data_IF_537438275911
#
_entry.id   IF_537438275911
#
_cell.length_a   1.000
_cell.length_b   1.000
_cell.length_c   1.000
_cell.angle_alpha   90.00
_cell.angle_beta   90.00
_cell.angle_gamma   90.00
#
_symmetry.space_group_name_H-M   'P 1'
#
loop_
_entity.id
_entity.type
_entity.pdbx_description
1 polymer ?
#
# COMPACT_ATOMS: atom_id res chain seq x y z
N UNK A 1 -2.57 2.46 -41.30
CA UNK A 1 -2.92 3.48 -42.35
C UNK A 1 -2.84 3.27 -43.71
N UNK A 2 -3.39 3.24 -44.78
CA UNK A 2 -3.21 3.23 -46.25
C UNK A 2 -3.10 4.24 -47.05
N UNK A 3 -2.25 5.01 -47.66
CA UNK A 3 -2.18 6.13 -48.41
C UNK A 3 -2.01 6.08 -49.83
N UNK A 4 -2.45 7.02 -50.80
CA UNK A 4 -2.13 6.51 -52.41
C UNK A 4 -0.63 7.64 -52.58
N UNK A 5 0.22 7.23 -53.24
CA UNK A 5 1.18 7.83 -53.77
C UNK A 5 0.93 9.63 -53.81
N UNK A 6 -0.07 10.06 -54.33
CA UNK A 6 -0.34 11.43 -54.22
C UNK A 6 -0.40 11.97 -53.00
N UNK A 7 -1.27 11.13 -51.81
CA UNK A 7 -1.31 11.94 -50.72
C UNK A 7 -0.13 11.41 -49.98
N UNK A 8 0.68 10.39 -49.91
CA UNK A 8 1.78 10.45 -49.41
C UNK A 8 2.65 11.55 -49.69
N UNK A 9 3.06 12.12 -51.20
CA UNK A 9 3.95 13.32 -51.43
C UNK A 9 3.52 14.14 -50.85
N UNK A 10 1.92 14.60 -50.97
CA UNK A 10 1.69 15.84 -50.71
C UNK A 10 1.43 15.92 -48.95
N UNK A 11 1.73 15.02 -47.84
CA UNK A 11 1.33 14.98 -46.26
C UNK A 11 2.98 14.82 -46.21
N UNK A 12 4.38 14.78 -46.74
CA UNK A 12 5.41 14.29 -46.19
C UNK A 12 6.26 15.43 -46.83
N UNK A 13 5.51 15.79 -48.28
CA UNK A 13 6.17 16.83 -49.16
C UNK A 13 7.57 16.07 -50.07
N UNK A 14 7.28 14.99 -50.88
CA UNK A 14 7.80 14.39 -50.95
C UNK A 14 7.48 14.74 -52.30
N UNK A 15 8.69 14.80 -53.89
CA UNK A 15 7.61 14.49 -54.50
C UNK A 15 7.63 12.98 -55.42
N UNK A 16 6.31 12.77 -55.58
CA UNK A 16 5.89 11.59 -56.34
C UNK A 16 7.09 10.36 -57.16
N UNK A 17 8.43 11.13 -57.68
CA UNK A 17 9.24 10.36 -58.74
C UNK A 17 9.68 9.64 -57.26
N UNK A 18 9.98 10.50 -56.32
CA UNK A 18 10.99 10.34 -55.37
C UNK A 18 10.51 9.12 -54.47
N UNK A 19 8.89 9.34 -54.57
CA UNK A 19 8.34 7.67 -53.76
C UNK A 19 8.05 6.40 -54.77
N UNK A 20 8.52 6.82 -55.86
CA UNK A 20 8.91 5.85 -57.08
C UNK A 20 10.02 4.97 -57.11
N UNK A 21 10.79 5.78 -56.74
CA UNK A 21 11.86 5.51 -57.10
C UNK A 21 12.41 4.37 -55.74
N UNK A 22 11.93 5.19 -54.56
CA UNK A 22 12.20 4.31 -53.37
C UNK A 22 10.89 3.57 -53.21
N UNK A 23 10.33 3.26 -54.14
CA UNK A 23 9.81 1.77 -53.76
C UNK A 23 10.52 1.22 -55.26
N UNK A 24 11.46 0.88 -56.12
CA UNK A 24 11.86 0.51 -57.39
C UNK A 24 12.98 -0.06 -56.49
N UNK A 25 13.96 0.79 -55.70
CA UNK A 25 15.00 0.37 -54.84
C UNK A 25 14.76 -0.32 -53.67
N UNK A 26 12.90 -0.62 -53.11
CA UNK A 26 12.88 -1.40 -52.39
C UNK A 26 12.80 -1.13 -50.73
N UNK A 27 12.88 0.48 -51.06
CA UNK A 27 12.82 1.40 -49.69
C UNK A 27 11.51 1.23 -48.93
N UNK A 28 10.63 0.93 -50.00
CA UNK A 28 8.94 1.47 -49.54
C UNK A 28 8.34 0.34 -50.22
N UNK A 29 7.89 -0.51 -49.37
CA UNK A 29 6.59 -0.95 -50.27
C UNK A 29 5.38 -0.85 -50.84
N UNK A 30 4.57 -1.00 -51.44
CA UNK A 30 3.64 -0.79 -52.24
C UNK A 30 2.53 -1.89 -52.18
N UNK A 31 1.25 -1.93 -52.08
CA UNK A 31 0.32 -3.04 -52.37
C UNK A 31 -0.09 -3.35 -53.80
N UNK A 32 -1.10 -4.29 -53.70
CA UNK A 32 -1.63 -4.52 -55.07
C UNK A 32 -2.84 -3.57 -55.61
N UNK A 33 -3.11 -2.88 -54.54
CA UNK A 33 -3.68 -1.59 -54.86
C UNK A 33 -3.10 -0.22 -54.54
N UNK A 34 -1.93 -0.04 -55.13
CA UNK A 34 -1.08 1.02 -55.62
C UNK A 34 -0.88 1.86 -54.13
N UNK A 35 -1.28 1.49 -53.40
CA UNK A 35 -1.67 2.41 -51.97
C UNK A 35 0.16 1.97 -51.10
N UNK A 36 0.44 2.72 -50.23
CA UNK A 36 1.74 2.66 -49.31
C UNK A 36 0.98 3.11 -47.70
N UNK A 37 1.34 1.70 -46.96
CA UNK A 37 1.76 2.04 -45.52
C UNK A 37 1.95 3.50 -45.33
N UNK A 38 1.52 4.21 -44.26
CA UNK A 38 2.01 5.02 -43.55
C UNK A 38 2.98 4.67 -42.61
N UNK A 39 3.04 3.59 -41.90
CA UNK A 39 4.53 3.37 -41.61
C UNK A 39 5.80 2.97 -42.55
N UNK A 40 5.90 2.54 -43.19
CA UNK A 40 6.39 2.68 -44.19
C UNK A 40 7.25 3.96 -44.55
N UNK A 41 6.54 5.26 -45.02
CA UNK A 41 6.12 6.47 -44.77
C UNK A 41 7.41 6.95 -43.59
N UNK A 42 6.95 6.52 -42.67
CA UNK A 42 7.51 6.93 -41.25
C UNK A 42 9.16 6.04 -41.20
N UNK A 43 9.12 5.17 -41.66
CA UNK A 43 10.60 4.32 -41.81
C UNK A 43 11.50 5.01 -43.02
N UNK A 44 11.01 5.28 -44.00
CA UNK A 44 11.78 5.74 -44.77
C UNK A 44 11.75 7.17 -44.82
N UNK A 45 11.12 8.06 -44.55
CA UNK A 45 11.03 9.69 -44.15
C UNK A 45 11.08 10.38 -43.02
N UNK A 46 10.57 9.62 -41.77
CA UNK A 46 10.02 10.07 -40.63
C UNK A 46 9.10 10.91 -40.86
N UNK A 47 9.28 12.01 -39.85
CA UNK A 47 7.70 12.69 -39.77
C UNK A 47 6.93 12.88 -41.05
N UNK A 48 5.57 13.45 -41.14
CA UNK A 48 5.15 14.11 -42.15
C UNK A 48 5.59 15.67 -42.46
N UNK A 49 6.45 16.34 -42.98
CA UNK A 49 6.83 17.75 -43.33
C UNK A 49 5.59 18.46 -43.64
N UNK A 50 4.80 19.10 -42.73
CA UNK A 50 3.64 20.00 -43.39
C UNK A 50 3.97 20.96 -44.01
N UNK A 51 4.91 20.33 -45.50
CA UNK A 51 5.16 21.62 -46.58
C UNK A 51 4.13 22.72 -46.83
N UNK A 52 3.34 23.96 -45.84
CA UNK A 52 3.24 25.49 -46.48
C UNK A 52 3.99 25.53 -47.62
N UNK A 53 3.84 25.34 -48.72
CA UNK A 53 4.31 25.70 -50.07
C UNK A 53 5.32 27.12 -49.69
N UNK A 54 6.01 27.17 -49.34
CA UNK A 54 6.95 28.50 -49.30
C UNK A 54 7.89 28.67 -50.45
N UNK A 55 7.54 29.43 -51.56
CA UNK A 55 8.49 29.26 -53.04
C UNK A 55 9.75 30.11 -52.32
N UNK A 56 10.84 29.78 -52.07
CA UNK A 56 12.16 30.22 -51.07
C UNK A 56 13.02 29.76 -50.63
N UNK A 57 14.22 29.69 -51.53
CA UNK A 57 15.75 29.06 -50.89
C UNK A 57 15.87 29.62 -49.75
N UNK A 58 15.49 29.13 -48.40
CA UNK A 58 16.44 29.63 -47.25
C UNK A 58 16.33 28.51 -46.33
N UNK A 59 18.02 27.83 -45.88
CA UNK A 59 17.95 27.63 -44.27
C UNK A 59 17.58 26.27 -43.45
N UNK A 60 18.55 25.39 -43.44
CA UNK A 60 18.64 24.38 -42.49
C UNK A 60 18.36 25.22 -41.27
N UNK A 61 17.48 24.91 -40.64
CA UNK A 61 17.10 25.38 -38.88
C UNK A 61 16.33 24.03 -38.59
N UNK A 62 16.66 23.32 -38.26
CA UNK A 62 17.55 23.02 -36.91
C UNK A 62 16.42 23.45 -35.60
N UNK A 63 16.17 22.41 -34.70
CA UNK A 63 15.75 22.59 -33.77
C UNK A 63 16.19 24.14 -33.21
N UNK A 64 14.69 24.85 -33.21
CA UNK A 64 14.70 26.13 -32.31
C UNK A 64 12.88 26.59 -32.52
N UNK A 65 12.56 25.75 -31.46
CA UNK A 65 11.51 26.15 -31.29
C UNK A 65 11.71 27.99 -30.66
N UNK A 66 11.29 29.36 -31.17
CA UNK A 66 11.46 30.10 -30.77
C UNK A 66 10.55 30.27 -29.58
N UNK A 67 11.00 29.82 -28.53
CA UNK A 67 10.35 30.04 -27.04
C UNK A 67 9.76 31.49 -26.37
N UNK A 68 8.95 31.78 -27.46
CA UNK A 68 8.17 33.08 -27.21
C UNK A 68 8.00 33.31 -25.84
N UNK A 69 8.24 34.36 -25.15
CA UNK A 69 7.76 34.99 -23.74
C UNK A 69 6.58 34.89 -22.85
N UNK A 70 5.70 34.07 -24.22
CA UNK A 70 4.33 33.25 -23.12
C UNK A 70 4.43 31.86 -23.38
N UNK A 71 5.91 31.21 -23.81
CA UNK A 71 5.86 29.66 -23.82
C UNK A 71 6.47 29.82 -22.90
N UNK A 72 7.45 30.92 -22.47
CA UNK A 72 8.12 30.80 -21.04
C UNK A 72 7.79 30.87 -19.78
N UNK A 73 6.77 31.97 -19.61
CA UNK A 73 5.93 32.43 -18.18
C UNK A 73 5.14 30.98 -17.92
N UNK A 74 4.20 30.46 -19.07
CA UNK A 74 3.42 29.01 -19.24
C UNK A 74 4.63 27.62 -18.62
N UNK A 75 5.69 27.45 -18.97
CA UNK A 75 6.45 26.63 -18.30
C UNK A 75 7.13 26.89 -16.79
N UNK A 76 6.89 28.02 -16.77
CA UNK A 76 7.49 28.71 -15.47
C UNK A 76 6.08 28.27 -14.37
N UNK A 77 4.93 28.92 -14.51
CA UNK A 77 3.80 28.36 -14.01
C UNK A 77 3.40 26.75 -14.08
N UNK A 78 3.54 26.02 -15.17
CA UNK A 78 3.94 24.33 -14.90
C UNK A 78 4.32 24.17 -14.04
N UNK A 79 5.79 24.61 -13.78
CA UNK A 79 6.86 24.09 -13.04
C UNK A 79 6.51 24.31 -11.44
N UNK A 80 6.35 25.33 -11.34
CA UNK A 80 5.70 26.35 -10.06
C UNK A 80 4.50 24.99 -9.55
N UNK A 81 3.36 24.98 -10.15
CA UNK A 81 2.09 23.82 -10.40
C UNK A 81 2.93 22.46 -9.75
N UNK A 82 3.73 21.88 -10.30
CA UNK A 82 4.43 20.34 -9.91
C UNK A 82 5.43 20.85 -8.53
N UNK A 83 5.99 21.49 -8.39
CA UNK A 83 6.65 21.68 -7.27
C UNK A 83 5.83 21.79 -6.11
N UNK A 84 4.59 22.73 -6.26
CA UNK A 84 3.35 22.30 -5.32
C UNK A 84 2.92 21.35 -4.99
N UNK A 85 2.65 20.45 -6.26
CA UNK A 85 1.98 19.06 -6.32
C UNK A 85 3.00 18.08 -5.27
N UNK A 86 4.63 18.17 -5.45
CA UNK A 86 5.52 17.75 -5.07
C UNK A 86 5.54 17.61 -3.87
N UNK A 87 5.84 19.09 -3.41
CA UNK A 87 5.80 19.16 -1.84
C UNK A 87 4.32 18.59 -0.88
N UNK A 88 2.94 18.45 -1.46
CA UNK A 88 2.11 18.49 -0.52
C UNK A 88 2.41 16.59 -0.70
N UNK A 89 2.74 15.98 -1.87
CA UNK A 89 3.11 14.49 -1.81
C UNK A 89 3.73 14.25 -0.69
N UNK A 90 4.74 14.63 -0.54
CA UNK A 90 5.78 14.45 0.68
C UNK A 90 5.48 14.89 2.19
N UNK A 91 4.57 16.15 2.08
CA UNK A 91 3.83 16.46 3.20
C UNK A 91 3.08 14.59 3.78
N UNK A 92 2.53 14.31 2.63
CA UNK A 92 1.30 13.35 2.84
C UNK A 92 2.24 12.22 3.43
N UNK A 93 2.89 11.93 2.63
CA UNK A 93 4.39 10.87 3.46
C UNK A 93 4.77 10.88 4.56
N UNK A 94 5.22 12.30 4.74
CA UNK A 94 5.87 12.10 6.05
C UNK A 94 4.74 11.98 6.83
N UNK A 95 3.52 12.41 7.40
CA UNK A 95 2.45 12.62 8.15
C UNK A 95 2.10 10.85 7.89
N UNK A 96 2.14 9.73 6.64
CA UNK A 96 2.06 8.73 7.29
C UNK A 96 3.03 7.78 7.27
N UNK A 97 4.13 8.27 7.08
CA UNK A 97 5.29 7.75 8.41
C UNK A 97 5.55 7.91 9.66
N UNK A 98 4.58 8.56 9.81
CA UNK A 98 4.35 9.05 11.50
C UNK A 98 3.26 7.99 12.03
N UNK A 99 2.51 7.92 11.25
CA UNK A 99 1.44 6.67 11.82
C UNK A 99 1.52 5.60 11.65
N UNK A 100 2.73 5.44 10.60
CA UNK A 100 3.35 3.94 10.64
C UNK A 100 4.28 3.80 11.65
N UNK A 101 4.55 4.25 12.51
CA UNK A 101 5.75 4.56 13.22
C UNK A 101 5.10 4.27 14.78
N UNK A 102 4.16 4.82 15.30
CA UNK A 102 3.07 5.18 15.95
C UNK A 102 2.72 3.39 15.67
N UNK A 103 1.91 2.70 14.95
CA UNK A 103 1.58 1.45 14.65
C UNK A 103 2.44 0.26 15.25
N UNK A 104 3.91 0.96 14.45
CA UNK A 104 4.91 0.24 14.87
C UNK A 104 5.49 -0.16 16.25
N UNK A 105 5.54 1.10 16.91
CA UNK A 105 6.07 1.45 18.69
C UNK A 105 4.48 0.29 19.34
N UNK A 106 3.17 0.96 19.17
CA UNK A 106 2.42 0.00 19.52
C UNK A 106 2.29 -1.51 19.49
N UNK A 107 2.80 -2.41 18.63
CA UNK A 107 3.22 -3.58 17.73
C UNK A 107 4.67 -4.37 18.73
N UNK A 108 5.47 -3.53 19.01
CA UNK A 108 6.35 -3.49 19.31
C UNK A 108 5.77 -3.68 20.91
N UNK A 109 5.16 -2.75 21.98
CA UNK A 109 5.02 -2.86 23.35
C UNK A 109 3.75 -4.02 23.69
N UNK A 110 2.97 -4.62 22.46
CA UNK A 110 2.13 -5.73 22.48
C UNK A 110 3.08 -7.07 22.68
N UNK A 111 4.33 -6.67 21.68
CA UNK A 111 5.15 -8.14 21.59
C UNK A 111 5.87 -8.66 23.01
N UNK A 112 6.70 -7.42 23.39
CA UNK A 112 6.92 -7.63 24.72
C UNK A 112 6.30 -8.30 25.85
N UNK A 113 5.04 -7.96 25.84
CA UNK A 113 3.66 -8.19 27.28
C UNK A 113 3.83 -9.34 26.61
N UNK A 114 3.61 -9.90 25.60
CA UNK A 114 3.29 -11.56 25.22
C UNK A 114 4.75 -12.16 25.97
N UNK A 115 5.85 -11.93 25.32
CA UNK A 115 7.31 -12.62 25.85
C UNK A 115 7.46 -12.35 27.33
N UNK A 116 7.07 -11.44 27.98
CA UNK A 116 7.01 -11.20 29.26
C UNK A 116 6.02 -12.32 30.35
N UNK A 117 4.81 -12.71 29.19
CA UNK A 117 3.72 -13.39 29.99
C UNK A 117 4.29 -14.81 29.51
N UNK A 118 5.03 -15.31 28.27
CA UNK A 118 5.39 -16.34 28.40
C UNK A 118 6.78 -16.67 28.88
N UNK A 119 7.77 -15.56 29.51
CA UNK A 119 8.54 -16.11 30.03
C UNK A 119 7.65 -16.53 31.85
N UNK A 120 7.02 -15.83 31.93
CA UNK A 120 6.49 -16.14 33.18
C UNK A 120 5.54 -17.45 33.37
N UNK A 121 5.03 -17.51 32.13
CA UNK A 121 4.32 -19.36 31.96
C UNK A 121 5.09 -20.17 32.25
N UNK A 122 6.61 -20.01 31.31
CA UNK A 122 7.78 -20.88 31.47
C UNK A 122 8.82 -21.35 32.62
N UNK A 123 8.80 -19.90 32.87
CA UNK A 123 8.99 -20.30 34.85
C UNK A 123 8.24 -21.09 35.71
N UNK A 124 6.81 -20.77 35.92
CA UNK A 124 5.97 -21.42 36.57
C UNK A 124 5.40 -22.99 36.08
N UNK A 125 5.98 -22.99 34.87
CA UNK A 125 5.95 -24.65 34.46
C UNK A 125 7.37 -25.72 34.95
N UNK A 126 8.35 -24.78 34.85
CA UNK A 126 9.82 -25.23 35.43
C UNK A 126 9.76 -25.79 36.64
N UNK A 127 8.90 -24.90 37.72
CA UNK A 127 8.29 -24.86 39.41
C UNK A 127 7.69 -25.87 39.54
N UNK A 128 6.71 -26.09 38.51
CA UNK A 128 5.76 -27.75 38.96
C UNK A 128 6.78 -28.37 38.40
N UNK A 129 7.64 -28.60 37.47
CA UNK A 129 8.54 -30.15 36.81
C UNK A 129 9.36 -30.00 38.19
N UNK A 130 10.08 -29.10 38.73
CA UNK A 130 10.95 -29.30 40.11
C UNK A 130 10.43 -29.72 41.26
N UNK A 131 9.25 -29.14 41.55
CA UNK A 131 8.43 -30.00 42.40
C UNK A 131 7.96 -31.49 42.44
N UNK A 132 7.76 -31.36 41.16
CA UNK A 132 7.10 -33.10 41.05
C UNK A 132 8.38 -33.98 40.79
N UNK A 133 9.35 -33.67 40.34
CA UNK A 133 10.52 -34.14 40.50
C UNK A 133 11.52 -34.55 41.65
N UNK A 134 11.27 -33.36 42.80
CA UNK A 134 11.48 -33.49 44.21
C UNK A 134 10.50 -34.51 44.68
N UNK A 135 9.11 -34.04 44.59
CA UNK A 135 7.97 -35.46 45.28
C UNK A 135 8.59 -37.39 44.52
N UNK A 136 8.76 -37.22 43.29
CA UNK A 136 8.77 -38.85 42.72
C UNK A 136 10.26 -38.86 43.96
N UNK A 137 11.59 -38.74 43.49
CA UNK A 137 12.55 -38.81 44.45
C UNK A 137 12.54 -38.85 46.26
N UNK A 138 11.23 -38.32 46.69
CA UNK A 138 11.30 -38.26 48.05
C UNK A 138 10.06 -39.46 48.24
N UNK A 139 9.77 -40.14 47.38
CA UNK A 139 8.98 -41.19 48.01
C UNK A 139 9.83 -42.41 47.56
N UNK A 140 10.23 -42.89 48.97
CA UNK A 140 10.92 -44.10 49.15
C UNK A 140 9.75 -45.32 48.65
N UNK A 141 9.91 -46.06 47.96
CA UNK A 141 8.44 -47.59 48.19
C UNK A 141 8.99 -48.03 48.98
N UNK A 142 9.65 -48.02 49.95
CA UNK A 142 9.55 -49.03 52.01
C UNK A 142 9.17 -48.44 52.94
N UNK A 143 7.93 -47.78 53.24
CA UNK A 143 7.43 -47.74 54.31
C UNK A 143 5.90 -48.20 54.37
N UNK A 144 5.94 -49.24 55.37
CA UNK A 144 4.52 -49.73 55.76
C UNK A 144 3.71 -48.56 56.53
N UNK A 145 2.41 -48.91 55.61
CA UNK A 145 0.67 -47.97 56.12
C UNK A 145 0.39 -49.29 57.55
N UNK A 146 1.04 -48.50 58.93
CA UNK A 146 0.01 -48.87 59.79
C UNK A 146 -1.68 -48.38 60.05
N UNK A 147 -2.91 -48.93 60.06
CA UNK A 147 -3.97 -48.82 60.05
C UNK A 147 -4.19 -48.61 61.33
N UNK A 148 -5.16 -47.21 61.65
CA UNK A 148 -5.97 -46.71 63.07
C UNK A 148 -6.86 -46.32 62.56
N UNK A 149 -8.03 -47.07 62.67
CA UNK A 149 -9.42 -46.92 62.88
C UNK A 149 -9.67 -46.75 64.26
N UNK A 150 -10.28 -46.09 64.88
CA UNK A 150 -12.03 -45.90 65.77
C UNK A 150 -12.21 -44.35 65.83
N UNK A 151 -13.87 -44.72 65.57
CA UNK A 151 -14.70 -44.04 65.64
C UNK A 151 -14.68 -42.88 66.92
N UNK A 152 -15.70 -41.79 66.86
CA UNK A 152 -15.86 -41.04 67.39
C UNK A 152 -17.01 -40.25 66.65
N UNK A 153 -18.06 -40.42 67.15
CA UNK A 153 -19.40 -39.99 66.51
C UNK A 153 -19.80 -38.99 67.77
N UNK A 154 -19.93 -37.57 67.24
CA UNK A 154 -21.38 -36.56 67.75
C UNK A 154 -21.46 -35.88 66.90
N UNK A 155 -22.77 -35.60 66.48
CA UNK A 155 -23.49 -34.71 65.56
C UNK A 155 -23.35 -33.19 65.98
N UNK A 156 -23.32 -32.52 64.91
CA UNK A 156 -24.08 -30.90 64.72
C UNK A 156 -24.76 -30.82 63.24
N UNK A 157 -25.27 -31.06 62.84
CA UNK A 157 -26.17 -30.89 61.49
C UNK A 157 -26.63 -29.10 61.82
N UNK A 158 -26.44 -28.28 60.74
CA UNK A 158 -27.40 -27.56 60.15
C UNK A 158 -27.31 -27.58 58.09
N UNK A 159 -28.37 -27.77 57.63
CA UNK A 159 -28.80 -27.74 56.73
C UNK A 159 -29.05 -26.45 56.19
N UNK A 160 -28.37 -25.95 55.15
CA UNK A 160 -28.80 -25.12 53.60
C UNK A 160 -30.01 -24.72 53.66
N UNK A 161 -29.57 -23.26 53.26
CA UNK A 161 -30.44 -22.69 52.14
C UNK A 161 -30.06 -21.22 51.06
N UNK A 162 -29.56 -20.85 50.39
CA UNK A 162 -29.70 -19.47 49.36
C UNK A 162 -31.01 -19.00 49.63
N UNK A 163 -30.64 -17.57 49.55
CA UNK A 163 -32.08 -16.88 48.55
C UNK A 163 -31.59 -16.24 47.35
N UNK A 164 -32.06 -16.18 46.26
CA UNK A 164 -32.20 -15.32 45.10
C UNK A 164 -33.26 -14.20 45.66
N UNK A 165 -32.54 -13.44 44.70
CA UNK A 165 -32.86 -11.79 44.59
C UNK A 165 -34.62 -12.02 44.08
N UNK A 166 -35.48 -10.54 44.82
CA UNK A 166 -35.78 -9.70 43.84
C UNK A 166 -35.82 -8.35 43.68
N UNK A 167 -36.28 -7.87 41.86
CA UNK A 167 -36.23 -6.73 41.20
C UNK A 167 -36.83 -5.40 41.78
N UNK A 168 -36.87 -4.31 41.31
CA UNK A 168 -37.71 -3.10 41.53
C UNK A 168 -37.14 -2.06 42.75
N UNK A 169 -37.28 -0.78 42.37
CA UNK A 169 -37.27 0.28 41.03
C UNK A 169 -37.46 1.52 41.73
N UNK A 170 -36.83 2.80 41.05
CA UNK A 170 -36.62 3.78 40.90
C UNK A 170 -36.22 5.14 42.53
N UNK A 171 -35.40 5.59 41.86
CA UNK A 171 -35.15 7.38 42.29
C UNK A 171 -34.77 7.39 43.67
N UNK A 172 -33.37 8.41 43.72
CA UNK A 172 -33.44 9.92 43.28
C UNK A 172 -31.95 10.30 43.54
N UNK A 173 -30.97 11.02 42.58
CA UNK A 173 -29.85 12.30 42.67
C UNK A 173 -29.11 12.22 43.69
N UNK A 174 -27.54 11.98 43.57
CA UNK A 174 -26.96 12.73 43.70
C UNK A 174 -25.59 12.67 42.45
N UNK A 175 -25.22 13.93 42.04
CA UNK A 175 -24.10 13.48 41.12
C UNK A 175 -22.26 13.51 41.51
N UNK A 176 -21.36 13.13 41.10
CA UNK A 176 -20.27 14.07 40.05
C UNK A 176 -19.77 13.40 39.39
N UNK A 177 -19.87 13.24 37.70
CA UNK A 177 -18.99 13.91 37.13
C UNK A 177 -17.80 12.96 37.24
N UNK A 178 -17.46 12.14 35.92
CA UNK A 178 -17.04 12.28 34.67
C UNK A 178 -15.78 12.75 33.74
N UNK A 179 -15.03 12.12 33.03
CA UNK A 179 -14.65 12.46 32.02
C UNK A 179 -14.18 11.04 31.51
N UNK A 180 -15.18 10.81 30.18
CA UNK A 180 -14.92 10.27 29.00
C UNK A 180 -15.13 11.16 27.70
N UNK A 181 -14.17 10.97 26.74
CA UNK A 181 -13.68 12.05 25.71
C UNK A 181 -14.13 11.11 24.48
N UNK A 182 -15.50 11.86 23.92
CA UNK A 182 -16.38 11.80 23.01
C UNK A 182 -15.19 11.55 21.62
N UNK A 183 -14.65 10.82 20.95
CA UNK A 183 -14.46 11.29 20.07
C UNK A 183 -15.49 10.84 18.51
N UNK A 184 -15.80 11.78 18.31
CA UNK A 184 -17.07 12.56 16.93
C UNK A 184 -16.05 12.28 15.31
N UNK A 185 -16.38 10.90 14.75
CA UNK A 185 -16.44 10.83 13.46
C UNK A 185 -17.33 11.52 12.74
N UNK A 186 -16.71 12.32 11.60
CA UNK A 186 -17.54 13.29 10.43
C UNK A 186 -16.05 12.60 9.26
#
# INVERSE_FOLDING_TARGET
MKLTVTDAAKQWGITRNTIYNNINNGKLSRDSNKMIDTAEMFRAFGEPKQTKRVDSVSGIQGLSSSMTPGNMAELQHQLELEQLNNKHLEESLQKQELVNKDYRQQITHYQRQIELLNDNLSKANMSIQELVQSRLIGMDPHKPTEDSEQLGSTDECVTITEPTHPTQEANTTETVIQNRKKWRWW
#
